data_IF_023899615834
#
_entry.id   IF_023899615834
#
_cell.length_a   1.000
_cell.length_b   1.000
_cell.length_c   1.000
_cell.angle_alpha   90.00
_cell.angle_beta   90.00
_cell.angle_gamma   90.00
#
_symmetry.space_group_name_H-M   'P 1'
#
loop_
_entity.id
_entity.type
_entity.pdbx_description
1 polymer ?
#
# COMPACT_ATOMS: atom_id res chain seq x y z
N UNK A 1 -31.24 74.97 -33.43
CA UNK A 1 -31.22 73.95 -34.00
C UNK A 1 -30.75 72.75 -33.13
N UNK A 2 -31.83 72.55 -32.62
CA UNK A 2 -32.32 70.80 -32.65
C UNK A 2 -30.98 69.89 -32.29
N UNK A 3 -32.15 69.00 -31.71
CA UNK A 3 -32.64 68.36 -30.74
C UNK A 3 -32.68 67.09 -30.52
N UNK A 4 -33.08 66.06 -29.13
CA UNK A 4 -33.51 65.60 -28.38
C UNK A 4 -31.88 64.05 -28.06
N UNK A 5 -32.32 63.33 -26.93
CA UNK A 5 -33.42 63.14 -26.22
C UNK A 5 -33.64 61.64 -26.60
N UNK A 6 -33.45 60.34 -25.28
CA UNK A 6 -33.76 59.34 -25.10
C UNK A 6 -32.94 58.45 -24.31
N UNK A 7 -34.04 58.70 -22.91
CA UNK A 7 -34.16 57.62 -21.59
C UNK A 7 -34.44 56.19 -22.24
N UNK A 8 -33.49 54.92 -21.84
CA UNK A 8 -34.14 53.83 -21.64
C UNK A 8 -33.20 52.78 -20.38
N UNK A 9 -34.78 53.22 -19.63
CA UNK A 9 -34.86 51.71 -18.79
C UNK A 9 -33.97 50.67 -18.00
N UNK A 10 -34.01 50.93 -16.68
CA UNK A 10 -33.53 49.73 -15.77
C UNK A 10 -34.54 48.95 -15.75
N UNK A 11 -34.05 47.47 -15.78
CA UNK A 11 -34.44 46.53 -15.60
C UNK A 11 -33.64 45.55 -14.58
N UNK A 12 -34.12 44.64 -13.89
CA UNK A 12 -33.88 44.55 -12.50
C UNK A 12 -32.93 43.00 -12.46
N UNK A 13 -32.16 42.57 -11.05
CA UNK A 13 -31.36 42.07 -10.82
C UNK A 13 -32.40 41.15 -10.41
N UNK A 14 -31.85 39.26 -10.99
CA UNK A 14 -32.38 38.39 -10.88
C UNK A 14 -32.06 37.79 -9.29
N UNK A 15 -33.60 37.67 -8.56
CA UNK A 15 -33.41 37.38 -7.43
C UNK A 15 -33.37 35.52 -6.90
N UNK A 16 -32.19 36.23 -5.69
CA UNK A 16 -31.99 35.10 -4.46
C UNK A 16 -32.68 33.86 -4.67
N UNK A 17 -32.42 32.74 -4.99
CA UNK A 17 -32.93 31.27 -4.85
C UNK A 17 -32.72 30.57 -3.45
N UNK A 18 -33.45 30.90 -2.49
CA UNK A 18 -33.58 30.52 -1.49
C UNK A 18 -33.59 29.14 -0.91
N UNK A 19 -32.22 28.67 -1.00
CA UNK A 19 -31.72 26.80 -1.03
C UNK A 19 -32.39 26.59 0.35
N UNK A 20 -32.85 25.43 0.63
CA UNK A 20 -33.62 25.15 2.15
C UNK A 20 -32.24 24.87 2.85
N UNK A 21 -32.00 24.86 4.17
CA UNK A 21 -31.03 24.92 5.16
C UNK A 21 -31.96 23.45 5.74
N UNK A 22 -31.17 22.12 4.97
CA UNK A 22 -31.46 20.79 5.89
C UNK A 22 -31.04 21.19 7.56
N UNK A 23 -32.30 21.14 8.47
CA UNK A 23 -31.84 21.61 9.79
C UNK A 23 -31.26 19.72 10.21
N UNK A 24 -30.21 19.64 11.04
CA UNK A 24 -30.24 18.19 11.53
C UNK A 24 -31.47 18.00 12.68
N UNK A 25 -31.75 16.59 13.26
CA UNK A 25 -32.37 16.53 14.02
C UNK A 25 -31.57 16.32 15.33
N UNK A 26 -32.02 16.92 16.58
CA UNK A 26 -31.44 16.34 18.02
C UNK A 26 -31.11 15.10 18.33
N UNK A 27 -29.96 15.06 18.82
CA UNK A 27 -29.80 13.47 19.36
C UNK A 27 -30.52 13.04 20.38
N UNK A 28 -31.38 12.18 20.69
CA UNK A 28 -32.18 11.28 21.57
C UNK A 28 -30.96 10.86 22.91
N UNK A 29 -30.99 11.09 23.63
CA UNK A 29 -30.49 10.51 24.59
C UNK A 29 -30.96 8.94 25.04
N UNK A 30 -30.00 7.70 24.78
CA UNK A 30 -30.57 6.93 25.73
C UNK A 30 -30.01 6.50 26.83
N UNK A 31 -30.98 6.14 27.84
CA UNK A 31 -30.62 6.14 29.49
C UNK A 31 -30.87 4.47 29.70
N UNK A 32 -29.75 4.31 30.44
CA UNK A 32 -30.04 2.89 31.31
C UNK A 32 -30.24 1.31 30.55
N UNK A 33 -29.24 0.20 31.13
CA UNK A 33 -29.76 -0.94 31.45
C UNK A 33 -28.29 -1.33 31.33
N UNK A 34 -27.39 -1.58 32.87
CA UNK A 34 -27.83 -2.94 33.91
C UNK A 34 -27.39 -3.58 33.26
N UNK A 35 -26.14 -4.55 33.65
CA UNK A 35 -25.21 -5.11 34.43
C UNK A 35 -26.21 -6.34 34.32
N UNK A 36 -25.80 -7.61 33.99
CA UNK A 36 -25.44 -8.70 34.61
C UNK A 36 -24.25 -9.62 34.29
N UNK A 37 -23.96 -9.71 35.83
CA UNK A 37 -22.48 -10.44 35.96
C UNK A 37 -23.17 -12.09 36.00
N UNK A 38 -22.12 -13.35 35.40
CA UNK A 38 -22.07 -14.24 36.07
C UNK A 38 -20.85 -15.23 35.33
N UNK A 39 -20.44 -16.48 36.18
CA UNK A 39 -19.20 -16.52 35.67
C UNK A 39 -18.65 -17.89 35.19
N UNK A 40 -16.81 -17.21 35.21
CA UNK A 40 -15.75 -18.27 34.37
C UNK A 40 -16.31 -20.11 35.35
N UNK A 41 -15.75 -20.54 34.15
CA UNK A 41 -15.06 -22.58 34.51
C UNK A 41 -14.02 -22.61 33.16
N UNK A 42 -13.09 -22.36 34.24
CA UNK A 42 -11.79 -23.66 33.03
C UNK A 42 -11.32 -24.11 34.94
N UNK A 43 -10.41 -24.80 34.95
CA UNK A 43 -9.15 -25.94 34.15
C UNK A 43 -9.25 -27.07 34.00
N UNK A 44 -7.84 -27.77 33.85
CA UNK A 44 -7.85 -28.95 33.51
C UNK A 44 -6.61 -29.33 32.56
N UNK A 45 -5.50 -29.54 32.85
CA UNK A 45 -4.14 -30.22 31.35
C UNK A 45 -4.20 -31.40 32.13
N UNK A 46 -3.51 -32.52 30.99
CA UNK A 46 -2.48 -33.30 30.77
C UNK A 46 -1.79 -33.56 29.21
N UNK A 47 -0.56 -33.62 29.21
CA UNK A 47 0.61 -34.61 30.33
C UNK A 47 1.19 -34.94 29.36
N UNK A 48 2.84 -34.97 29.43
CA UNK A 48 4.01 -35.19 29.52
C UNK A 48 4.29 -36.38 28.63
N UNK A 49 5.06 -36.42 28.32
CA UNK A 49 5.44 -37.97 27.20
C UNK A 49 7.22 -37.78 26.37
N UNK A 50 8.16 -37.81 27.37
CA UNK A 50 9.64 -38.22 26.60
C UNK A 50 9.75 -39.15 26.69
N UNK A 51 10.99 -39.71 25.54
CA UNK A 51 11.39 -40.75 25.58
C UNK A 51 12.10 -40.71 24.75
N UNK A 52 14.04 -40.15 24.57
CA UNK A 52 15.38 -40.91 25.00
C UNK A 52 15.24 -42.22 24.07
N UNK A 53 16.09 -42.46 23.10
CA UNK A 53 17.37 -41.83 22.89
C UNK A 53 18.56 -43.59 22.04
N UNK A 54 19.25 -43.27 21.33
CA UNK A 54 20.52 -44.01 21.16
C UNK A 54 20.41 -45.43 20.20
N UNK A 55 21.25 -45.34 19.49
CA UNK A 55 21.64 -46.98 19.04
C UNK A 55 22.43 -47.25 17.57
N UNK A 56 24.12 -46.61 18.05
CA UNK A 56 24.68 -46.87 16.52
C UNK A 56 25.96 -47.29 17.63
N UNK A 57 26.77 -48.20 17.30
CA UNK A 57 27.79 -48.10 16.28
C UNK A 57 28.46 -49.70 16.04
N UNK A 58 29.04 -50.55 14.75
CA UNK A 58 30.12 -49.89 14.42
C UNK A 58 30.60 -50.47 13.17
N UNK A 59 31.50 -50.19 12.09
CA UNK A 59 33.26 -50.76 11.54
C UNK A 59 33.55 -52.12 11.58
N UNK A 60 34.28 -52.80 10.83
CA UNK A 60 35.36 -52.50 9.99
C UNK A 60 35.99 -53.02 9.02
N UNK A 61 37.10 -53.19 8.43
CA UNK A 61 37.97 -53.80 7.81
C UNK A 61 38.16 -54.57 6.97
N UNK A 62 39.07 -55.12 5.72
CA UNK A 62 40.06 -55.28 5.28
C UNK A 62 40.81 -54.79 5.03
N UNK A 63 42.46 -54.79 4.76
CA UNK A 63 43.70 -54.74 3.79
C UNK A 63 44.36 -55.68 3.72
N UNK A 64 45.12 -55.53 2.08
CA UNK A 64 45.88 -56.13 1.87
C UNK A 64 46.30 -57.15 0.70
N UNK A 65 47.06 -57.77 -0.31
CA UNK A 65 48.45 -57.55 -0.48
C UNK A 65 49.05 -57.89 -2.11
N UNK A 66 50.06 -57.75 -2.28
CA UNK A 66 50.38 -57.34 -3.13
C UNK A 66 51.00 -58.00 -4.37
N UNK A 67 52.60 -57.82 -5.60
CA UNK A 67 53.22 -58.32 -6.46
C UNK A 67 53.15 -58.30 -7.65
N UNK A 68 53.86 -57.48 -9.05
CA UNK A 68 55.05 -57.85 -8.90
C UNK A 68 55.88 -57.11 -10.15
N UNK A 69 57.29 -56.56 -10.12
CA UNK A 69 58.03 -55.91 -11.01
C UNK A 69 58.54 -56.96 -12.31
N UNK A 70 58.80 -56.08 -13.58
CA UNK A 70 60.48 -55.87 -13.74
C UNK A 70 60.16 -54.76 -14.81
N UNK A 71 61.49 -53.68 -14.74
CA UNK A 71 62.00 -52.94 -15.32
C UNK A 71 62.46 -53.01 -17.12
N UNK A 72 62.35 -52.24 -17.81
CA UNK A 72 63.05 -52.42 -19.23
C UNK A 72 63.35 -50.61 -19.34
N UNK A 73 65.15 -50.38 -19.37
CA UNK A 73 65.35 -48.82 -19.95
C UNK A 73 65.72 -48.69 -21.06
N UNK A 74 65.30 -47.79 -22.05
CA UNK A 74 65.74 -46.87 -22.92
C UNK A 74 65.33 -46.27 -23.99
N UNK A 75 65.18 -45.04 -24.27
CA UNK A 75 64.72 -44.61 -25.68
C UNK A 75 64.25 -43.13 -25.67
N UNK A 76 64.95 -42.09 -24.99
CA UNK A 76 65.45 -40.86 -26.18
C UNK A 76 64.32 -40.40 -26.58
N UNK A 77 64.32 -38.94 -26.42
CA UNK A 77 63.49 -38.19 -27.79
C UNK A 77 62.20 -37.62 -27.58
N UNK A 78 62.26 -36.54 -27.64
CA UNK A 78 61.22 -35.08 -27.81
C UNK A 78 59.83 -35.41 -27.47
N UNK A 79 59.40 -34.14 -26.77
CA UNK A 79 58.62 -33.85 -26.58
C UNK A 79 57.69 -32.92 -27.24
N UNK A 80 56.76 -33.47 -28.09
CA UNK A 80 55.50 -32.35 -28.80
C UNK A 80 53.76 -33.23 -28.71
N UNK A 81 53.49 -32.33 -28.14
CA UNK A 81 51.81 -33.09 -28.79
C UNK A 81 50.80 -33.14 -27.31
N UNK A 82 50.12 -32.49 -27.69
CA UNK A 82 48.74 -31.99 -26.63
C UNK A 82 48.36 -32.96 -25.61
N UNK A 83 48.23 -32.20 -24.49
CA UNK A 83 46.80 -32.35 -23.60
C UNK A 83 46.43 -30.87 -22.99
N UNK A 84 45.87 -29.81 -23.76
CA UNK A 84 44.97 -28.71 -23.25
C UNK A 84 44.02 -29.43 -22.74
N UNK A 85 44.06 -29.50 -21.13
CA UNK A 85 43.05 -29.87 -20.17
C UNK A 85 42.00 -28.82 -20.05
N UNK A 86 40.93 -29.04 -21.36
CA UNK A 86 39.96 -28.03 -20.95
C UNK A 86 39.07 -28.72 -19.76
N UNK A 87 39.13 -27.58 -18.87
CA UNK A 87 38.44 -26.65 -18.08
C UNK A 87 37.43 -26.32 -18.69
N UNK A 88 36.36 -27.19 -18.84
CA UNK A 88 34.73 -26.92 -19.15
C UNK A 88 34.33 -26.73 -17.48
N UNK A 89 34.08 -25.41 -17.15
CA UNK A 89 33.08 -25.44 -16.53
C UNK A 89 32.00 -24.68 -16.48
N UNK A 90 31.48 -25.86 -16.28
CA UNK A 90 30.27 -26.00 -16.55
C UNK A 90 29.11 -24.91 -16.08
N UNK A 91 29.22 -23.73 -17.31
CA UNK A 91 28.36 -22.62 -17.12
C UNK A 91 26.84 -23.61 -16.94
N UNK A 92 26.23 -24.00 -15.90
CA UNK A 92 24.67 -24.21 -15.22
C UNK A 92 24.28 -22.71 -15.54
N UNK A 93 23.31 -22.31 -15.96
CA UNK A 93 22.43 -21.67 -16.14
C UNK A 93 21.58 -21.33 -14.95
N UNK A 94 22.22 -20.32 -14.19
CA UNK A 94 21.29 -20.37 -13.46
C UNK A 94 19.82 -19.33 -13.41
N UNK A 95 18.81 -20.88 -13.41
CA UNK A 95 17.64 -20.23 -13.77
C UNK A 95 17.28 -19.44 -12.53
N UNK A 96 17.16 -17.69 -13.00
CA UNK A 96 16.79 -17.39 -11.81
C UNK A 96 15.22 -17.50 -11.63
N UNK A 97 14.28 -18.27 -10.67
CA UNK A 97 13.46 -18.92 -10.20
C UNK A 97 12.59 -17.44 -10.42
N UNK A 98 11.78 -16.86 -10.96
CA UNK A 98 10.94 -15.31 -10.76
C UNK A 98 10.03 -15.93 -9.05
N UNK A 99 11.22 -15.89 -8.20
CA UNK A 99 10.32 -15.47 -6.39
C UNK A 99 9.54 -15.08 -6.44
N UNK A 100 8.20 -15.71 -6.08
CA UNK A 100 6.94 -14.80 -6.04
C UNK A 100 7.61 -13.56 -5.12
N UNK A 101 6.65 -12.64 -5.48
CA UNK A 101 7.03 -11.25 -4.62
C UNK A 101 6.67 -11.43 -3.47
N UNK A 102 7.28 -11.14 -2.28
CA UNK A 102 7.32 -11.09 -1.01
C UNK A 102 7.07 -9.62 -0.66
N UNK A 103 5.77 -9.34 0.86
CA UNK A 103 5.50 -8.34 1.12
C UNK A 103 7.08 -7.47 1.29
N UNK A 104 8.26 -7.53 1.77
CA UNK A 104 9.04 -7.04 1.69
C UNK A 104 10.16 -6.51 0.79
N UNK A 105 9.77 -6.97 -0.14
CA UNK A 105 10.90 -7.16 -1.28
C UNK A 105 9.59 -5.87 -2.29
N UNK A 106 8.29 -6.07 -2.35
CA UNK A 106 7.00 -5.04 -2.80
C UNK A 106 7.23 -4.05 -1.40
N UNK A 107 7.40 -3.65 -1.06
CA UNK A 107 7.89 -2.52 0.04
C UNK A 107 9.42 -1.65 -0.09
N UNK A 108 9.96 -2.59 -0.66
CA UNK A 108 11.30 -2.17 -1.06
C UNK A 108 11.50 -1.33 -2.50
N UNK A 109 10.31 -1.80 -3.50
CA UNK A 109 10.27 -1.97 -4.58
C UNK A 109 9.58 -0.22 -4.54
N UNK A 110 8.75 -0.07 -3.93
CA UNK A 110 7.85 1.48 -3.10
C UNK A 110 8.77 2.29 -2.53
N UNK A 111 9.32 1.95 -2.22
CA UNK A 111 10.88 3.11 -1.08
C UNK A 111 11.28 3.65 -2.36
N UNK A 112 11.65 2.73 -3.24
CA UNK A 112 12.68 3.21 -4.45
C UNK A 112 12.22 4.44 -5.88
N UNK A 113 10.78 4.68 -4.96
CA UNK A 113 10.22 5.56 -6.13
C UNK A 113 10.39 7.14 -6.00
N UNK A 114 11.09 7.19 -7.04
CA UNK A 114 11.38 8.74 -6.70
C UNK A 114 10.22 9.70 -6.60
N UNK A 115 8.77 9.69 -6.69
CA UNK A 115 7.63 10.42 -7.13
C UNK A 115 6.57 9.52 -7.95
N UNK A 116 4.99 9.84 -7.50
CA UNK A 116 4.10 9.22 -8.35
C UNK A 116 3.34 10.07 -8.68
N UNK A 117 2.46 10.03 -10.06
CA UNK A 117 1.32 11.09 -10.51
C UNK A 117 0.44 9.96 -11.02
N UNK A 118 -0.89 10.14 -10.55
CA UNK A 118 -1.96 9.33 -11.43
C UNK A 118 -2.80 9.92 -11.37
N UNK A 119 -4.19 9.00 -12.20
CA UNK A 119 -5.54 9.97 -12.32
C UNK A 119 -5.86 8.42 -11.39
N UNK A 120 -7.51 9.03 -11.19
CA UNK A 120 -8.54 7.96 -10.41
C UNK A 120 -9.62 8.31 -10.77
N UNK A 121 -10.75 7.36 -10.17
CA UNK A 121 -12.11 7.53 -10.49
C UNK A 121 -12.42 6.22 -9.05
N UNK A 122 -13.02 6.94 -8.09
CA UNK A 122 -13.60 6.31 -6.98
C UNK A 122 -14.83 6.38 -7.58
N UNK A 123 -16.23 5.34 -6.87
CA UNK A 123 -17.01 5.24 -6.22
C UNK A 123 -16.72 5.13 -4.77
N UNK A 124 -18.14 5.72 -4.06
CA UNK A 124 -17.78 5.75 -2.76
C UNK A 124 -19.58 4.37 -2.52
N UNK A 125 -19.88 3.40 -2.26
CA UNK A 125 -20.91 2.82 -2.32
C UNK A 125 -21.60 3.20 -0.32
N UNK A 126 -22.92 4.03 -0.22
CA UNK A 126 -22.89 4.13 1.13
C UNK A 126 -23.95 3.12 1.35
N UNK A 127 -23.80 2.86 2.63
CA UNK A 127 -25.30 1.72 2.94
C UNK A 127 -26.47 2.58 2.94
N UNK A 128 -26.62 3.71 2.95
CA UNK A 128 -27.82 4.39 2.80
C UNK A 128 -28.16 5.15 1.64
N UNK A 129 -27.52 5.02 0.24
CA UNK A 129 -27.51 5.21 -0.72
C UNK A 129 -28.21 4.18 -1.55
N UNK A 130 -28.56 4.57 -2.88
CA UNK A 130 -29.45 4.15 -3.46
C UNK A 130 -28.28 4.04 -5.23
N UNK A 131 -27.73 4.90 -4.70
CA UNK A 131 -26.80 4.61 -6.10
C UNK A 131 -25.31 5.14 -5.75
N UNK A 132 -24.06 4.88 -5.80
CA UNK A 132 -23.03 5.24 -5.44
C UNK A 132 -22.13 6.54 -5.60
N UNK A 133 -21.86 7.02 -4.94
CA UNK A 133 -21.44 8.61 -5.27
C UNK A 133 -19.77 7.71 -5.67
N UNK A 134 -19.50 8.85 -7.00
CA UNK A 134 -18.43 8.78 -8.00
C UNK A 134 -17.77 10.16 -7.71
N UNK A 135 -16.37 10.27 -8.01
CA UNK A 135 -15.59 11.18 -7.96
C UNK A 135 -14.65 10.80 -8.57
N UNK A 136 -13.36 11.91 -9.30
CA UNK A 136 -12.49 11.78 -10.35
C UNK A 136 -11.36 12.59 -9.87
N UNK A 137 -10.43 12.39 -10.25
CA UNK A 137 -8.90 13.36 -10.57
C UNK A 137 -8.15 13.19 -10.60
N UNK A 138 -6.68 13.59 -9.82
CA UNK A 138 -5.49 13.40 -9.71
C UNK A 138 -4.75 13.53 -8.68
N UNK A 139 -3.80 12.24 -8.36
CA UNK A 139 -3.26 11.95 -7.20
C UNK A 139 -1.66 12.51 -7.29
N UNK A 140 -0.77 12.91 -6.68
CA UNK A 140 1.09 13.10 -6.38
C UNK A 140 1.46 12.67 -5.31
N UNK A 141 2.61 11.85 -5.30
CA UNK A 141 3.52 11.54 -4.30
C UNK A 141 5.03 12.41 -4.61
N UNK A 142 5.26 12.68 -3.25
CA UNK A 142 7.05 12.96 -3.54
C UNK A 142 7.57 13.24 -1.91
N UNK A 143 7.92 12.16 -1.58
CA UNK A 143 8.56 12.04 -0.91
C UNK A 143 7.84 12.20 0.80
N UNK A 144 7.45 12.94 1.18
CA UNK A 144 6.60 12.93 2.02
C UNK A 144 5.12 13.87 2.14
N UNK A 145 5.35 14.27 0.81
CA UNK A 145 3.98 15.04 0.61
C UNK A 145 3.10 14.30 -0.30
N UNK A 146 1.86 14.55 -0.30
CA UNK A 146 0.67 13.72 -0.69
C UNK A 146 -0.35 14.67 -1.17
N UNK A 147 -0.09 15.09 -2.30
CA UNK A 147 -1.71 16.29 -2.78
C UNK A 147 -2.65 15.09 -3.94
N UNK A 148 -4.19 15.17 -3.03
CA UNK A 148 -5.15 14.68 -3.69
C UNK A 148 -6.00 15.70 -4.49
N UNK A 149 -6.54 15.90 -5.69
CA UNK A 149 -7.20 16.69 -6.22
C UNK A 149 -8.11 16.00 -7.32
N UNK A 150 -9.47 16.37 -6.65
CA UNK A 150 -10.80 16.30 -7.04
C UNK A 150 -11.54 16.99 -8.13
N UNK A 151 -11.61 17.06 -9.45
CA UNK A 151 -11.68 17.46 -10.25
C UNK A 151 -13.34 17.58 -10.84
N UNK A 152 -13.96 16.55 -10.68
CA UNK A 152 -15.53 16.53 -10.69
C UNK A 152 -16.01 15.50 -9.86
N UNK A 153 -17.02 14.82 -9.35
CA UNK A 153 -18.67 16.31 -9.34
C UNK A 153 -17.97 17.88 -9.25
N UNK A 154 -17.57 17.89 -7.72
CA UNK A 154 -17.05 18.93 -7.12
C UNK A 154 -15.40 19.05 -6.71
N UNK A 155 -15.02 20.45 -7.05
CA UNK A 155 -13.85 20.22 -6.98
C UNK A 155 -13.02 20.27 -5.42
N UNK A 156 -12.42 19.74 -4.71
CA UNK A 156 -11.66 19.41 -3.50
C UNK A 156 -10.19 19.18 -3.71
N UNK A 157 -9.95 19.74 -2.98
CA UNK A 157 -8.32 18.90 -2.96
C UNK A 157 -7.97 18.72 -1.09
N UNK A 158 -7.07 17.65 -1.19
CA UNK A 158 -6.41 17.40 0.10
C UNK A 158 -5.14 17.20 -0.19
N UNK A 159 -3.94 17.93 0.57
CA UNK A 159 -3.00 17.76 1.12
C UNK A 159 -2.50 17.52 2.23
N UNK A 160 -1.57 16.25 2.26
CA UNK A 160 -0.58 16.08 3.50
C UNK A 160 0.41 16.23 3.16
N UNK A 161 1.05 17.36 4.23
CA UNK A 161 2.78 18.09 4.63
C UNK A 161 2.69 18.41 5.47
N UNK A 162 3.94 18.20 6.37
CA UNK A 162 4.41 18.47 7.15
C UNK A 162 3.54 18.46 8.76
N UNK A 163 3.42 17.15 9.03
CA UNK A 163 2.27 16.42 10.12
C UNK A 163 0.79 16.68 9.92
N UNK A 164 0.53 17.54 8.74
CA UNK A 164 -1.00 18.42 9.17
C UNK A 164 -1.57 17.46 7.75
N UNK A 165 -2.69 17.62 7.78
CA UNK A 165 -3.79 17.52 6.73
C UNK A 165 -4.64 18.93 6.38
N UNK A 166 -4.35 19.24 5.31
CA UNK A 166 -4.90 20.67 4.53
C UNK A 166 -6.23 20.24 3.58
N UNK A 167 -7.32 20.47 4.04
CA UNK A 167 -8.46 20.27 3.05
C UNK A 167 -9.06 21.40 2.41
N UNK A 168 -9.42 21.77 0.80
CA UNK A 168 -10.38 22.22 0.38
C UNK A 168 -11.58 21.84 0.26
N UNK A 169 -12.74 22.25 0.36
CA UNK A 169 -13.51 22.02 -0.70
C UNK A 169 -15.18 23.18 -0.51
N UNK A 170 -14.98 23.67 -1.89
CA UNK A 170 -15.50 24.93 -1.84
C UNK A 170 -14.81 26.26 -1.68
N UNK A 171 -15.38 27.26 -0.86
CA UNK A 171 -14.64 27.72 -0.22
C UNK A 171 -14.26 27.69 0.74
N UNK A 172 -14.41 26.26 1.92
CA UNK A 172 -13.69 25.72 2.80
C UNK A 172 -12.59 25.78 2.94
N UNK A 173 -11.74 26.00 3.93
CA UNK A 173 -10.18 24.94 4.10
C UNK A 173 -10.50 24.97 5.21
N UNK A 174 -10.35 23.72 5.08
CA UNK A 174 -9.73 22.59 7.18
C UNK A 174 -8.20 22.32 7.10
N UNK A 175 -7.60 22.77 8.31
CA UNK A 175 -6.50 22.39 8.79
C UNK A 175 -6.49 21.43 9.73
N UNK A 176 -5.91 20.28 9.41
CA UNK A 176 -6.20 19.15 10.48
C UNK A 176 -4.84 18.80 11.49
N UNK A 177 -4.20 18.66 11.94
CA UNK A 177 -2.78 18.54 13.13
C UNK A 177 -2.96 17.27 12.78
N UNK A 178 -2.59 16.16 11.99
CA UNK A 178 -2.53 14.90 12.20
C UNK A 178 -2.30 14.06 13.72
N UNK A 179 -1.33 14.89 14.22
CA UNK A 179 -1.32 14.29 15.82
C UNK A 179 -2.58 14.48 16.40
N UNK A 180 -3.20 14.74 16.57
CA UNK A 180 -4.69 15.15 17.14
C UNK A 180 -5.92 14.23 16.51
N UNK A 181 -5.45 13.47 15.81
CA UNK A 181 -6.91 12.50 15.12
C UNK A 181 -6.25 10.91 15.24
N UNK A 182 -6.32 9.87 15.94
CA UNK A 182 -5.85 8.76 15.92
C UNK A 182 -6.20 8.20 14.63
N UNK A 183 -6.90 8.24 14.26
CA UNK A 183 -7.72 7.50 13.23
C UNK A 183 -6.88 7.70 11.83
N UNK A 184 -6.96 9.27 11.63
CA UNK A 184 -6.36 10.07 10.94
C UNK A 184 -4.59 9.76 10.62
N UNK A 185 -3.89 9.58 11.88
CA UNK A 185 -3.01 9.28 12.00
C UNK A 185 -2.59 7.83 11.27
N UNK A 186 -3.18 7.00 11.94
CA UNK A 186 -3.04 5.18 11.07
C UNK A 186 -2.93 5.22 10.02
N UNK A 187 -3.80 5.89 9.56
CA UNK A 187 -3.82 6.00 8.00
C UNK A 187 -3.11 6.59 6.79
N UNK A 188 -2.27 7.98 7.56
CA UNK A 188 -1.35 8.50 6.86
C UNK A 188 -0.30 7.75 7.04
N UNK A 189 0.40 7.25 8.39
CA UNK A 189 1.24 6.97 9.09
C UNK A 189 1.22 5.60 8.09
N UNK A 190 0.32 4.70 7.95
CA UNK A 190 0.53 3.58 7.06
C UNK A 190 0.35 3.53 5.85
N UNK A 191 -0.10 4.62 4.81
CA UNK A 191 0.03 5.14 3.34
C UNK A 191 1.85 5.40 3.22
N UNK A 192 2.62 6.30 4.31
CA UNK A 192 3.51 6.59 4.41
C UNK A 192 4.35 5.31 4.52
N UNK A 193 4.08 4.51 5.54
CA UNK A 193 4.73 3.27 5.89
C UNK A 193 5.34 2.42 4.74
N UNK A 194 3.71 2.11 3.87
CA UNK A 194 4.04 1.71 2.32
C UNK A 194 4.65 2.23 1.73
N UNK A 195 5.27 3.66 1.40
CA UNK A 195 5.92 4.13 0.85
C UNK A 195 7.40 4.62 0.61
N UNK A 196 7.65 4.84 2.10
CA UNK A 196 8.85 4.33 2.50
C UNK A 196 9.79 3.14 2.68
N UNK A 197 8.42 2.07 2.44
CA UNK A 197 9.16 0.43 2.76
C UNK A 197 9.38 0.15 3.72
N UNK A 198 8.41 0.66 4.76
CA UNK A 198 8.94 0.45 6.76
C UNK A 198 7.76 -0.56 6.63
N UNK A 199 8.07 -1.81 6.44
CA UNK A 199 7.09 -2.39 6.81
C UNK A 199 6.71 -2.89 8.61
N UNK A 200 7.68 -2.79 9.79
CA UNK A 200 7.45 -2.65 11.08
C UNK A 200 6.35 -1.37 11.21
N UNK A 201 6.36 -0.46 10.79
CA UNK A 201 5.66 0.97 10.50
C UNK A 201 4.05 0.43 9.85
N UNK A 202 4.38 0.02 9.04
CA UNK A 202 2.74 -0.43 8.27
C UNK A 202 2.33 -1.77 9.62
N UNK A 203 2.98 -2.56 9.52
CA UNK A 203 2.44 -3.31 10.90
C UNK A 203 2.11 -3.21 11.82
N UNK A 204 2.53 -2.21 12.62
CA UNK A 204 2.02 -0.96 13.76
C UNK A 204 0.11 -1.17 13.73
N UNK A 205 -0.06 -1.16 12.79
CA UNK A 205 -1.10 -0.62 12.17
C UNK A 205 -2.09 -1.44 11.76
N UNK A 206 -1.60 -2.22 11.03
CA UNK A 206 -1.82 -3.55 10.13
C UNK A 206 -1.49 -4.91 10.30
N UNK A 207 -2.28 -6.28 10.38
CA UNK A 207 -2.12 -7.59 10.26
C UNK A 207 -1.92 -7.20 7.96
N UNK A 208 -0.80 -7.20 7.64
CA UNK A 208 -0.50 -6.85 6.47
C UNK A 208 -0.69 -8.36 5.73
N UNK A 209 -1.27 -9.27 4.25
CA UNK A 209 -1.06 -10.45 3.90
C UNK A 209 -0.90 -9.63 2.42
N UNK A 210 -0.10 -10.23 1.85
CA UNK A 210 0.70 -10.27 0.20
C UNK A 210 -0.02 -11.22 -0.38
N UNK A 211 -0.75 -11.77 -1.41
CA UNK A 211 -0.95 -12.50 -2.20
C UNK A 211 -0.85 -12.23 -3.47
N UNK A 212 0.49 -13.21 -3.82
CA UNK A 212 1.45 -13.41 -5.39
C UNK A 212 -0.10 -13.86 -6.14
N UNK A 213 0.09 -12.98 -7.88
CA UNK A 213 -0.58 -13.18 -9.11
C UNK A 213 0.55 -13.90 -9.94
N UNK A 214 -0.17 -13.86 -11.11
CA UNK A 214 0.94 -14.26 -12.26
C UNK A 214 1.67 -12.88 -12.73
N UNK A 215 2.95 -13.46 -12.45
CA UNK A 215 3.92 -12.31 -13.32
C UNK A 215 4.46 -11.26 -12.12
N UNK A 216 4.80 -10.50 -11.90
CA UNK A 216 4.54 -9.34 -11.29
C UNK A 216 3.21 -8.67 -10.30
N UNK A 217 1.63 -9.48 -10.70
CA UNK A 217 0.51 -9.06 -10.23
C UNK A 217 0.55 -9.38 -8.57
N UNK A 218 0.01 -8.44 -8.26
CA UNK A 218 -0.01 -8.65 -6.29
C UNK A 218 -1.48 -8.13 -5.82
N UNK A 219 -1.61 -8.90 -4.90
CA UNK A 219 -2.77 -8.67 -4.06
C UNK A 219 -2.32 -8.02 -2.64
N UNK A 220 -2.53 -7.05 -1.84
CA UNK A 220 -1.90 -6.49 -0.47
C UNK A 220 -3.58 -6.00 0.59
N UNK A 221 -3.49 -7.17 1.20
CA UNK A 221 -4.54 -7.01 2.47
C UNK A 221 -4.22 -6.04 3.47
N UNK A 222 -4.97 -5.22 3.85
CA UNK A 222 -4.61 -4.42 5.26
C UNK A 222 -5.95 -4.75 6.13
N UNK A 223 -5.37 -5.58 7.23
CA UNK A 223 -6.62 -5.21 8.01
C UNK A 223 -6.51 -4.80 9.33
N UNK A 224 -6.98 -3.80 9.55
CA UNK A 224 -6.56 -2.86 11.15
C UNK A 224 -6.67 -4.22 12.21
N UNK A 225 -5.23 -3.81 13.22
CA UNK A 225 -5.11 -4.10 14.44
C UNK A 225 -5.10 -3.44 15.48
N UNK A 226 -4.20 -1.68 15.00
CA UNK A 226 -4.66 -0.87 15.73
C UNK A 226 -6.35 -0.11 15.96
N UNK A 227 -6.46 -0.02 17.71
CA UNK A 227 -7.83 0.65 18.14
C UNK A 227 -8.90 1.29 17.61
N UNK A 228 -7.83 2.32 17.28
CA UNK A 228 -8.51 3.44 16.90
C UNK A 228 -9.13 3.36 14.81
N UNK A 229 -8.19 2.75 14.33
CA UNK A 229 -8.61 2.00 12.84
C UNK A 229 -9.81 1.45 13.08
N UNK A 230 -9.77 0.52 14.07
CA UNK A 230 -10.79 -0.87 14.21
C UNK A 230 -12.27 0.00 14.33
N UNK A 231 -11.56 0.96 14.71
CA UNK A 231 -13.53 1.68 14.69
C UNK A 231 -14.35 2.30 13.73
N UNK A 232 -13.32 2.42 12.55
CA UNK A 232 -13.55 3.06 11.46
C UNK A 232 -13.37 2.47 10.31
N UNK A 233 -11.92 1.50 10.23
CA UNK A 233 -11.83 0.99 9.14
C UNK A 233 -11.95 -0.63 9.23
N UNK A 234 -12.43 -1.42 8.33
CA UNK A 234 -12.67 -3.19 8.69
C UNK A 234 -11.51 -4.00 7.59
N UNK A 235 -11.11 -3.38 6.74
CA UNK A 235 -10.17 -3.59 5.63
C UNK A 235 -9.61 -2.58 4.43
N UNK A 236 -8.63 -2.42 4.02
CA UNK A 236 -8.30 -2.00 2.75
C UNK A 236 -7.46 -2.99 1.98
N UNK A 237 -7.72 -3.16 0.39
CA UNK A 237 -7.36 -4.17 -0.41
C UNK A 237 -6.61 -3.23 -1.41
N UNK A 238 -5.46 -3.91 -1.76
CA UNK A 238 -4.49 -2.80 -3.17
C UNK A 238 -4.60 -3.89 -3.98
N UNK A 239 -4.38 -3.77 -5.21
CA UNK A 239 -4.25 -4.65 -6.38
C UNK A 239 -3.28 -3.68 -7.49
N UNK A 240 -1.93 -4.74 -8.18
CA UNK A 240 -1.35 -3.97 -8.78
C UNK A 240 -0.63 -5.05 -9.41
N UNK A 241 0.51 -4.57 -10.11
CA UNK A 241 1.57 -5.37 -10.71
C UNK A 241 3.47 -4.27 -10.37
N UNK A 242 3.73 -5.09 -10.18
CA UNK A 242 5.33 -4.08 -9.69
C UNK A 242 5.38 -3.47 -9.16
N UNK A 243 5.72 -2.15 -9.17
CA UNK A 243 5.43 -0.96 -8.71
C UNK A 243 3.82 0.20 -8.58
N UNK A 244 2.97 -0.11 -9.48
CA UNK A 244 2.18 0.63 -10.24
C UNK A 244 0.66 -0.13 -9.57
N UNK A 245 -0.33 0.32 -8.84
CA UNK A 245 -1.40 0.11 -8.31
C UNK A 245 -2.39 0.56 -8.95
N UNK A 246 -2.99 -0.52 -9.38
CA UNK A 246 -4.40 -0.72 -10.23
C UNK A 246 -5.47 -0.02 -9.70
N UNK A 247 -5.50 -0.54 -8.16
CA UNK A 247 -7.31 -0.26 -7.73
C UNK A 247 -6.98 -0.72 -5.89
N UNK A 248 -7.74 0.42 -5.00
CA UNK A 248 -7.57 0.13 -3.94
C UNK A 248 -9.22 0.06 -3.80
N UNK A 249 -9.42 -0.78 -2.83
CA UNK A 249 -10.70 -0.97 -2.08
C UNK A 249 -10.66 -0.68 -0.63
N UNK A 250 -11.92 0.25 -0.20
CA UNK A 250 -11.60 0.26 1.45
C UNK A 250 -13.05 0.33 2.21
N UNK A 251 -12.90 -0.71 2.95
CA UNK A 251 -14.18 -1.08 3.65
C UNK A 251 -14.25 -0.51 4.93
N UNK A 252 -15.60 0.01 5.56
CA UNK A 252 -15.68 0.93 6.67
C UNK A 252 -16.44 -0.20 7.41
N UNK A 253 -16.19 0.34 9.20
CA UNK A 253 -17.32 -0.47 9.74
C UNK A 253 -18.59 -0.50 9.83
N UNK A 254 -18.91 0.83 9.04
CA UNK A 254 -20.25 1.07 8.71
C UNK A 254 -20.95 0.56 7.52
N UNK A 255 -20.32 -0.25 7.14
CA UNK A 255 -20.36 -1.19 5.56
C UNK A 255 -19.87 -0.22 4.57
N UNK A 256 -19.86 0.76 4.79
CA UNK A 256 -19.94 2.08 3.30
C UNK A 256 -17.97 1.12 2.93
N UNK A 257 -18.27 1.39 1.30
CA UNK A 257 -17.08 0.77 0.26
C UNK A 257 -16.69 2.14 -0.35
N UNK A 258 -15.70 1.98 -0.88
CA UNK A 258 -15.17 3.06 -1.95
C UNK A 258 -14.11 2.01 -2.49
N UNK A 259 -14.24 2.27 -3.70
CA UNK A 259 -13.71 1.56 -4.82
C UNK A 259 -12.51 2.41 -5.16
N UNK A 260 -11.18 2.92 -5.41
CA UNK A 260 -10.63 3.70 -6.51
C UNK A 260 -9.86 2.67 -7.43
N UNK A 261 -10.03 3.33 -8.37
CA UNK A 261 -9.43 2.76 -9.89
C UNK A 261 -8.41 3.48 -10.42
N UNK A 262 -7.08 3.48 -10.40
CA UNK A 262 -6.26 4.26 -11.14
C UNK A 262 -5.37 4.30 -12.16
N UNK A 263 -5.30 4.96 -12.75
CA UNK A 263 -4.98 5.14 -14.81
C UNK A 263 -3.61 6.02 -14.83
N UNK A 264 -3.29 5.80 -16.30
CA UNK A 264 -2.26 7.12 -16.31
C UNK A 264 -1.40 6.74 -15.32
N UNK A 265 -0.78 6.15 -14.57
CA UNK A 265 0.03 6.00 -13.50
C UNK A 265 1.48 5.87 -13.60
N UNK A 266 2.10 7.36 -13.25
CA UNK A 266 3.57 7.35 -13.24
C UNK A 266 4.58 7.58 -12.13
N UNK A 267 4.95 6.58 -11.99
CA UNK A 267 5.79 5.66 -10.99
C UNK A 267 7.40 6.35 -11.09
N UNK A 268 7.57 6.96 -12.39
CA UNK A 268 9.13 7.70 -12.12
C UNK A 268 9.05 9.18 -11.90
N UNK A 269 7.78 9.74 -11.90
CA UNK A 269 7.81 11.19 -11.34
C UNK A 269 8.63 12.30 -10.32
N UNK A 270 9.79 12.85 -11.01
CA UNK A 270 10.08 13.71 -10.64
C UNK A 270 9.87 14.92 -10.40
N UNK A 271 9.50 16.06 -9.35
CA UNK A 271 9.32 17.29 -9.61
C UNK A 271 10.11 18.46 -9.65
N UNK A 272 10.19 19.62 -10.34
CA UNK A 272 11.14 20.30 -10.24
C UNK A 272 10.67 21.55 -9.21
N UNK A 273 11.16 22.04 -8.53
CA UNK A 273 10.92 22.79 -7.35
C UNK A 273 9.58 24.23 -7.40
N UNK A 274 9.73 24.62 -8.74
CA UNK A 274 8.55 25.33 -9.31
C UNK A 274 7.09 24.56 -9.86
N UNK A 275 7.19 23.23 -10.03
CA UNK A 275 5.96 22.32 -9.79
C UNK A 275 5.70 21.67 -8.38
N UNK A 276 6.81 21.69 -7.90
CA UNK A 276 6.54 21.13 -6.20
C UNK A 276 5.60 22.43 -5.58
N UNK A 277 5.79 24.09 -6.07
CA UNK A 277 5.16 24.66 -5.17
C UNK A 277 3.80 24.51 -5.51
N UNK A 278 3.52 24.72 -6.95
CA UNK A 278 2.63 24.79 -7.77
C UNK A 278 1.14 23.61 -7.58
N UNK A 279 1.90 22.33 -7.70
CA UNK A 279 0.56 20.98 -7.29
C UNK A 279 0.63 20.68 -5.90
N UNK A 280 1.72 20.73 -5.06
CA UNK A 280 1.63 20.34 -3.50
C UNK A 280 0.95 21.72 -2.62
N UNK A 281 -0.15 22.84 -2.81
CA UNK A 281 -0.61 23.55 -2.11
C UNK A 281 -2.53 23.37 -2.75
N UNK A 282 -2.72 23.42 -1.30
CA UNK A 282 -4.53 24.07 -1.16
C UNK A 282 -5.01 25.06 -1.73
N UNK A 283 -4.79 25.50 -3.16
CA UNK A 283 -5.47 26.81 -3.45
C UNK A 283 -6.90 26.55 -3.40
#
# INVERSE_FOLDING_TARGET
MSARGGAHLRRPLPREGLVPRHRAPPARRLRGLERDEGPARRPGPHGAGVHRRRGQPAARDAEGDPAENPRDPRRVGAPVTRALCLLIVALTPSVASAQAPTLESLLARFAALPGLEARFVEEKRVALLAVPVRSEGQIWFSEDRVMRRVTAPEASAALIAEGRLRMRQGERVEEIEIGDNPVLRGFVDSFRAVLAGDRASLERYYRATLTPGEGEAWELRLVPRDAALRRFLREITMRGDGVTIHEMRMVEVSGDETRTTFSAVNTNRRFTPAEARRIFRVE
#
